data_IF_870750709110
#
_entry.id   IF_870750709110
#
_cell.length_a   1.000
_cell.length_b   1.000
_cell.length_c   1.000
_cell.angle_alpha   90.00
_cell.angle_beta   90.00
_cell.angle_gamma   90.00
#
_symmetry.space_group_name_H-M   'P 1'
#
loop_
_entity.id
_entity.type
_entity.pdbx_description
1 polymer ?
#
# COMPACT_ATOMS: atom_id res chain seq x y z
N UNK A 1 -96.46 18.17 48.66
CA UNK A 1 -95.43 17.43 49.16
C UNK A 1 -94.36 17.59 47.73
N UNK A 2 -93.43 18.50 47.76
CA UNK A 2 -92.77 18.38 46.35
C UNK A 2 -91.12 17.53 46.91
N UNK A 3 -90.77 16.81 46.20
CA UNK A 3 -89.67 16.20 46.12
C UNK A 3 -88.84 17.27 45.07
N UNK A 4 -87.87 17.76 45.15
CA UNK A 4 -86.74 18.51 44.83
C UNK A 4 -85.11 17.43 44.21
N UNK A 5 -84.92 17.28 43.55
CA UNK A 5 -84.20 16.45 42.57
C UNK A 5 -83.14 17.36 43.08
N UNK A 6 -81.60 17.06 43.53
CA UNK A 6 -80.62 17.54 43.28
C UNK A 6 -79.57 16.86 41.91
N UNK A 7 -79.48 17.13 41.08
CA UNK A 7 -78.41 17.12 39.74
C UNK A 7 -77.29 17.25 40.63
N UNK A 8 -76.13 16.22 40.72
CA UNK A 8 -74.75 16.20 40.69
C UNK A 8 -73.89 16.30 39.52
N UNK A 9 -73.15 17.25 38.91
CA UNK A 9 -72.34 17.25 38.33
C UNK A 9 -71.01 17.01 38.08
N UNK A 10 -71.10 15.52 37.40
CA UNK A 10 -69.57 15.58 37.51
C UNK A 10 -68.88 16.17 36.34
N UNK A 11 -68.34 16.96 36.85
CA UNK A 11 -66.80 17.65 35.92
C UNK A 11 -65.76 16.35 35.82
N UNK A 12 -65.83 16.09 34.48
CA UNK A 12 -64.35 15.17 34.26
C UNK A 12 -63.50 16.21 33.30
N UNK A 13 -62.46 16.67 34.78
CA UNK A 13 -61.33 17.16 33.54
C UNK A 13 -60.15 16.19 32.82
N UNK A 14 -60.36 16.47 31.64
CA UNK A 14 -59.53 15.40 30.89
C UNK A 14 -57.84 15.94 30.72
N UNK A 15 -56.44 15.44 31.47
CA UNK A 15 -55.55 15.89 31.60
C UNK A 15 -55.16 15.36 30.08
N UNK A 16 -55.15 16.38 29.26
CA UNK A 16 -54.41 16.28 27.71
C UNK A 16 -52.45 16.15 28.32
N UNK A 17 -52.28 14.72 28.49
CA UNK A 17 -50.59 14.67 28.69
C UNK A 17 -50.08 15.40 27.41
N UNK A 18 -49.48 15.73 26.64
CA UNK A 18 -48.91 16.17 26.08
C UNK A 18 -47.39 15.43 25.46
N UNK A 19 -47.58 14.34 25.04
CA UNK A 19 -46.22 13.77 24.90
C UNK A 19 -45.61 14.65 23.78
N UNK A 20 -44.69 15.41 24.01
CA UNK A 20 -43.20 16.37 23.38
C UNK A 20 -42.98 14.83 22.62
N UNK A 21 -42.59 15.20 21.43
CA UNK A 21 -41.83 14.04 20.53
C UNK A 21 -40.26 14.00 21.25
N UNK A 22 -39.37 13.15 20.72
CA UNK A 22 -38.21 12.77 21.55
C UNK A 22 -37.39 13.73 20.35
N UNK A 23 -36.58 14.82 21.37
CA UNK A 23 -35.46 15.38 20.62
C UNK A 23 -34.59 14.44 19.77
N UNK A 24 -35.03 14.53 18.11
CA UNK A 24 -33.88 14.22 17.26
C UNK A 24 -32.42 15.20 17.67
N UNK A 25 -31.82 14.55 18.47
CA UNK A 25 -30.52 14.81 18.56
C UNK A 25 -29.54 14.79 17.37
N UNK A 26 -29.61 15.65 16.52
CA UNK A 26 -28.54 15.32 14.98
C UNK A 26 -27.32 14.66 15.62
N UNK A 27 -27.00 14.09 14.33
CA UNK A 27 -25.35 13.53 14.65
C UNK A 27 -24.27 13.74 14.56
N UNK A 28 -23.28 13.35 15.44
CA UNK A 28 -22.34 14.59 15.89
C UNK A 28 -21.64 14.84 14.39
N UNK A 29 -20.88 15.87 14.05
CA UNK A 29 -19.85 16.27 12.78
C UNK A 29 -19.25 15.53 12.22
N UNK A 30 -18.81 14.84 11.20
CA UNK A 30 -18.03 14.00 10.94
C UNK A 30 -16.89 15.21 10.81
N UNK A 31 -16.01 13.98 11.68
CA UNK A 31 -14.22 14.07 11.79
C UNK A 31 -13.48 13.21 11.35
N UNK A 32 -12.55 13.62 10.69
CA UNK A 32 -11.15 12.85 10.06
C UNK A 32 -9.74 12.97 11.05
N UNK A 33 -9.45 12.21 11.19
CA UNK A 33 -7.38 12.28 11.85
C UNK A 33 -7.07 11.95 10.25
N UNK A 34 -5.83 12.61 9.76
CA UNK A 34 -4.71 13.12 8.76
C UNK A 34 -3.47 12.78 9.68
N UNK A 35 -2.59 12.13 9.40
CA UNK A 35 -1.32 11.62 10.57
C UNK A 35 -0.62 11.45 9.43
N UNK A 36 0.70 12.13 9.15
CA UNK A 36 2.18 12.03 8.09
C UNK A 36 2.68 10.85 8.73
N UNK A 37 3.14 9.75 8.45
CA UNK A 37 3.28 8.64 9.08
C UNK A 37 4.65 8.68 8.12
N UNK A 38 5.76 8.12 8.70
CA UNK A 38 7.30 7.59 7.96
C UNK A 38 7.07 6.48 7.15
N UNK A 39 7.72 6.56 6.22
CA UNK A 39 8.01 5.22 5.38
C UNK A 39 8.36 4.26 5.92
N UNK A 40 7.69 3.21 6.14
CA UNK A 40 8.48 1.90 6.67
C UNK A 40 9.20 1.09 6.16
N UNK A 41 9.89 1.67 5.06
CA UNK A 41 11.15 0.66 4.08
C UNK A 41 12.18 1.53 4.42
N UNK A 42 12.18 2.53 4.51
CA UNK A 42 13.54 3.71 5.25
C UNK A 42 12.99 4.79 5.80
N UNK A 43 12.08 4.64 6.61
CA UNK A 43 12.06 5.72 8.06
C UNK A 43 12.03 7.62 6.83
N UNK A 44 11.80 7.45 6.13
CA UNK A 44 11.97 8.80 5.32
C UNK A 44 10.37 9.39 5.47
N UNK A 45 10.06 10.88 5.87
CA UNK A 45 8.79 11.39 6.30
C UNK A 45 9.04 12.14 5.19
N UNK A 46 8.26 12.19 4.30
CA UNK A 46 7.47 13.28 3.07
C UNK A 46 6.58 14.54 3.73
N UNK A 47 6.16 15.29 3.13
CA UNK A 47 5.33 16.21 3.21
C UNK A 47 3.77 16.06 2.73
N UNK A 48 2.97 16.14 3.74
CA UNK A 48 1.68 16.27 3.46
C UNK A 48 0.27 17.89 3.42
N UNK A 49 -0.40 18.31 2.37
CA UNK A 49 -0.74 19.21 2.69
C UNK A 49 -2.12 18.81 3.02
N UNK A 50 -2.87 19.38 3.93
CA UNK A 50 -4.71 19.03 4.32
C UNK A 50 -5.39 20.49 4.38
N UNK A 51 -6.16 20.19 3.26
CA UNK A 51 -7.20 21.63 2.81
C UNK A 51 -8.54 21.40 3.29
N UNK A 52 -8.91 22.14 4.33
CA UNK A 52 -10.32 21.78 4.90
C UNK A 52 -11.63 22.50 4.13
N UNK A 53 -12.68 22.25 4.13
CA UNK A 53 -13.82 22.79 3.44
C UNK A 53 -13.58 24.11 3.24
N UNK A 54 -13.33 25.04 4.19
CA UNK A 54 -13.24 26.41 4.29
C UNK A 54 -12.32 26.79 3.62
N UNK A 55 -11.46 26.23 2.92
CA UNK A 55 -10.26 26.75 1.58
C UNK A 55 -9.19 26.56 2.92
N UNK A 56 -9.30 26.67 3.71
CA UNK A 56 -7.80 26.81 5.04
C UNK A 56 -6.72 25.39 4.35
N UNK A 57 -5.96 25.67 5.13
CA UNK A 57 -4.97 24.57 4.50
C UNK A 57 -3.57 24.63 5.91
N UNK A 58 -3.21 23.81 6.10
CA UNK A 58 -2.79 23.25 6.86
C UNK A 58 -1.17 21.91 6.37
N UNK A 59 -0.11 22.36 6.72
CA UNK A 59 0.87 21.25 6.31
C UNK A 59 1.41 20.75 7.80
N UNK A 60 1.58 19.34 7.03
CA UNK A 60 2.16 18.22 7.87
C UNK A 60 3.79 17.76 7.71
N UNK A 61 4.65 17.97 8.17
CA UNK A 61 6.21 17.50 7.71
C UNK A 61 6.82 16.87 8.65
N UNK A 62 6.26 16.33 9.66
CA UNK A 62 7.28 15.38 10.70
C UNK A 62 6.62 14.19 10.71
N UNK A 63 7.28 13.29 11.11
CA UNK A 63 6.96 12.00 10.94
C UNK A 63 5.63 11.95 12.77
N UNK A 64 4.61 11.05 12.57
CA UNK A 64 3.58 11.33 13.62
C UNK A 64 2.95 12.54 13.74
N UNK A 65 2.69 13.57 13.18
CA UNK A 65 2.17 14.92 13.09
C UNK A 65 0.83 14.40 12.84
N UNK A 66 -0.41 15.31 12.98
CA UNK A 66 -1.92 14.60 12.21
C UNK A 66 -2.21 16.28 12.96
N UNK A 67 -3.41 16.45 11.73
CA UNK A 67 -4.51 17.34 11.61
C UNK A 67 -5.76 16.44 12.12
N UNK A 68 -6.80 17.05 12.69
CA UNK A 68 -7.94 16.72 12.69
C UNK A 68 -8.78 17.95 11.67
N UNK A 69 -9.85 17.48 10.83
CA UNK A 69 -10.52 17.77 9.88
C UNK A 69 -12.34 18.13 10.61
N UNK A 70 -12.98 18.64 10.42
CA UNK A 70 -13.93 18.63 11.16
C UNK A 70 -15.43 19.18 10.39
N UNK A 71 -16.21 18.57 9.91
CA UNK A 71 -16.81 19.04 8.83
C UNK A 71 -17.32 20.40 8.68
N UNK A 72 -16.93 21.07 7.88
CA UNK A 72 -17.39 22.69 7.93
C UNK A 72 -16.45 23.90 8.54
N UNK A 73 -15.12 23.31 9.21
CA UNK A 73 -14.53 23.69 10.13
C UNK A 73 -13.17 23.89 9.27
N UNK A 74 -11.72 24.55 9.56
CA UNK A 74 -10.73 24.51 9.03
C UNK A 74 -10.36 23.42 9.95
N UNK A 75 -9.21 23.00 9.55
CA UNK A 75 -8.16 22.35 9.94
C UNK A 75 -7.54 22.46 11.28
N UNK A 76 -7.56 21.82 12.06
CA UNK A 76 -6.44 21.76 13.49
C UNK A 76 -5.32 22.04 13.19
N UNK A 77 -4.26 23.22 14.40
CA UNK A 77 -3.19 23.10 13.49
C UNK A 77 -2.31 21.82 13.56
N UNK A 78 -1.17 21.43 13.51
CA UNK A 78 -0.37 20.49 13.49
C UNK A 78 -0.34 20.17 14.76
N UNK A 79 -0.44 19.01 15.13
CA UNK A 79 0.14 18.32 16.55
C UNK A 79 0.62 17.04 16.40
N UNK A 80 1.83 16.61 17.60
CA UNK A 80 1.86 15.26 17.56
C UNK A 80 1.16 14.24 18.11
N UNK A 81 0.70 13.02 17.29
CA UNK A 81 -0.49 11.85 17.81
C UNK A 81 0.77 10.55 18.38
N UNK A 82 -0.21 10.50 19.26
CA UNK A 82 0.91 9.44 20.26
C UNK A 82 0.65 8.66 19.57
N UNK A 83 1.25 7.13 19.24
CA UNK A 83 2.12 6.08 18.88
C UNK A 83 1.03 4.55 18.81
N UNK A 84 0.42 5.12 20.34
CA UNK A 84 -0.86 4.26 20.96
C UNK A 84 -1.97 4.40 20.13
N UNK A 85 -2.22 6.03 20.31
CA UNK A 85 -3.74 6.41 19.17
C UNK A 85 -3.64 6.13 17.70
N UNK A 86 -2.51 6.15 17.40
CA UNK A 86 -1.97 5.97 15.85
C UNK A 86 -2.29 4.66 15.69
N UNK A 87 -2.03 3.61 16.76
CA UNK A 87 -2.37 2.16 16.37
C UNK A 87 -3.49 1.68 17.20
N UNK A 88 -4.59 2.43 17.82
CA UNK A 88 -5.98 2.42 18.12
C UNK A 88 -6.95 2.15 17.16
N UNK A 89 -6.29 3.89 16.66
CA UNK A 89 -7.33 3.92 15.34
C UNK A 89 -7.03 3.44 13.51
N UNK A 90 -5.36 3.17 13.81
CA UNK A 90 -4.87 3.07 12.62
C UNK A 90 -4.65 1.30 11.80
N UNK A 91 -4.46 0.89 13.42
CA UNK A 91 -3.87 -0.44 13.41
C UNK A 91 -4.37 -1.67 12.59
N UNK A 92 -5.87 -2.00 12.53
CA UNK A 92 -6.51 -2.29 11.39
C UNK A 92 -5.83 -2.37 9.82
N UNK A 93 -6.26 -1.02 9.89
CA UNK A 93 -5.74 -1.03 8.41
C UNK A 93 -4.16 -0.82 7.75
N UNK A 94 -3.35 -0.58 9.05
CA UNK A 94 -1.81 -0.70 8.63
C UNK A 94 -1.40 -2.15 8.76
N UNK A 95 -2.09 -2.85 9.50
CA UNK A 95 -1.60 -4.62 9.54
C UNK A 95 -2.21 -5.01 8.17
N UNK A 96 -3.07 -4.23 7.54
CA UNK A 96 -4.06 -5.03 5.98
C UNK A 96 -2.86 -4.30 4.84
N UNK A 97 -2.61 -3.61 5.19
CA UNK A 97 -1.25 -2.94 4.08
C UNK A 97 -0.31 -4.19 3.27
N UNK A 98 -0.51 -4.03 1.59
CA UNK A 98 0.41 -5.64 1.25
C UNK A 98 1.73 -5.51 1.43
N UNK A 99 2.52 -6.31 1.86
CA UNK A 99 4.45 -6.18 1.78
C UNK A 99 4.94 -5.67 0.97
N UNK A 100 5.59 -4.95 1.29
CA UNK A 100 6.41 -3.84 0.47
C UNK A 100 7.01 -4.81 -0.42
N UNK A 101 7.14 -3.96 -1.90
CA UNK A 101 7.88 -4.59 -3.01
C UNK A 101 8.88 -5.13 -2.58
N UNK A 102 9.54 -6.12 -2.68
CA UNK A 102 11.27 -6.87 -2.93
C UNK A 102 11.49 -6.86 -4.19
N UNK A 103 12.60 -6.94 -4.19
CA UNK A 103 13.75 -6.45 -5.30
C UNK A 103 14.90 -7.67 -5.12
N UNK A 104 15.20 -8.99 -5.87
CA UNK A 104 16.50 -9.25 -6.00
C UNK A 104 16.18 -9.16 -7.50
N UNK A 105 18.34 -9.19 -7.09
CA UNK A 105 18.91 -9.03 -8.41
C UNK A 105 19.90 -10.48 -9.00
N UNK A 106 19.83 -11.31 -10.09
CA UNK A 106 20.39 -12.66 -10.27
C UNK A 106 21.63 -12.06 -11.34
N UNK A 107 22.62 -12.81 -11.31
CA UNK A 107 23.64 -12.84 -12.07
C UNK A 107 24.11 -14.25 -12.79
N UNK A 108 24.44 -14.26 -13.97
CA UNK A 108 25.29 -15.53 -14.44
C UNK A 108 26.55 -15.69 -14.67
N UNK A 109 27.14 -16.51 -14.77
CA UNK A 109 28.62 -17.04 -14.99
C UNK A 109 28.86 -16.54 -16.19
N UNK A 110 30.20 -16.06 -16.99
CA UNK A 110 30.63 -15.73 -17.76
C UNK A 110 30.15 -16.68 -19.28
N UNK A 111 29.90 -16.06 -20.12
CA UNK A 111 29.41 -17.25 -21.44
C UNK A 111 28.45 -17.93 -21.07
N UNK A 112 27.62 -18.18 -19.93
CA UNK A 112 26.68 -19.27 -19.54
C UNK A 112 25.69 -19.10 -19.27
N UNK A 113 24.15 -19.88 -19.18
CA UNK A 113 22.98 -19.45 -18.52
C UNK A 113 22.98 -20.22 -17.28
N UNK A 114 23.58 -20.39 -16.95
CA UNK A 114 24.10 -20.81 -15.39
C UNK A 114 24.12 -19.89 -14.22
N UNK A 115 23.38 -19.90 -13.21
CA UNK A 115 23.38 -18.76 -12.22
C UNK A 115 24.61 -18.96 -11.53
N UNK A 116 25.02 -17.65 -10.82
CA UNK A 116 26.10 -17.97 -10.18
C UNK A 116 25.94 -19.06 -8.40
N UNK A 117 26.47 -19.20 -7.91
CA UNK A 117 26.44 -19.87 -6.59
C UNK A 117 25.77 -18.88 -5.81
N UNK A 118 26.11 -17.94 -5.36
CA UNK A 118 25.48 -16.02 -4.99
C UNK A 118 24.09 -16.09 -5.03
N UNK A 119 23.55 -16.28 -6.88
CA UNK A 119 22.50 -15.90 -6.97
C UNK A 119 21.32 -17.07 -7.13
N UNK A 120 22.01 -18.57 -7.16
CA UNK A 120 21.34 -19.72 -6.69
C UNK A 120 20.91 -19.46 -5.64
N UNK A 121 21.62 -19.14 -4.94
CA UNK A 121 21.39 -19.07 -2.93
C UNK A 121 20.51 -18.22 -2.45
N UNK A 122 19.67 -17.36 -3.31
CA UNK A 122 18.32 -16.71 -3.23
C UNK A 122 17.22 -17.01 -3.76
N UNK A 123 17.13 -18.20 -4.39
CA UNK A 123 15.85 -19.20 -4.77
C UNK A 123 15.32 -19.28 -3.62
N UNK A 124 15.58 -19.60 -2.81
CA UNK A 124 14.91 -20.33 -1.58
C UNK A 124 14.56 -18.70 -1.03
N UNK A 125 15.27 -17.66 -1.01
CA UNK A 125 14.54 -16.57 0.02
C UNK A 125 13.32 -15.78 -1.16
N UNK A 126 13.82 -15.76 -2.55
CA UNK A 126 12.21 -15.64 -3.11
C UNK A 126 11.13 -16.30 -3.31
N UNK A 127 10.91 -17.25 -2.93
CA UNK A 127 9.96 -18.83 -2.88
C UNK A 127 9.32 -18.56 -1.33
N UNK A 128 10.44 -18.10 -0.29
CA UNK A 128 9.47 -17.66 1.11
C UNK A 128 9.00 -16.34 0.82
N UNK A 129 9.32 -15.09 0.26
CA UNK A 129 8.70 -14.13 0.29
C UNK A 129 7.53 -14.03 -0.92
N UNK A 130 7.45 -14.80 -1.51
CA UNK A 130 6.26 -15.30 -2.54
C UNK A 130 5.09 -15.77 -1.80
N UNK A 131 5.50 -17.02 -0.59
CA UNK A 131 4.46 -17.67 0.02
C UNK A 131 4.41 -16.70 1.38
N UNK A 132 4.77 -15.84 1.53
CA UNK A 132 4.48 -14.74 2.33
C UNK A 132 3.47 -13.98 2.27
N UNK A 133 2.83 -13.69 0.90
CA UNK A 133 2.08 -12.99 0.28
C UNK A 133 0.81 -13.24 -0.19
N UNK A 134 0.20 -12.74 0.51
CA UNK A 134 -1.80 -13.29 0.00
C UNK A 134 -2.03 -13.34 -1.36
N UNK A 135 -1.58 -12.29 -2.24
CA UNK A 135 -2.02 -12.56 -3.82
C UNK A 135 -0.17 -11.78 -4.38
N UNK A 136 0.71 -12.73 -4.60
CA UNK A 136 1.88 -12.65 -5.25
C UNK A 136 1.71 -12.42 -6.68
N UNK A 137 2.32 -11.43 -6.91
CA UNK A 137 2.66 -10.73 -8.46
C UNK A 137 4.10 -10.46 -8.29
N UNK A 138 4.72 -11.58 -9.25
CA UNK A 138 6.31 -11.42 -10.07
C UNK A 138 6.37 -11.26 -11.50
N UNK A 139 7.39 -9.89 -11.60
CA UNK A 139 7.86 -9.84 -12.92
C UNK A 139 9.68 -10.22 -12.69
N UNK A 140 9.60 -10.59 -14.26
CA UNK A 140 11.23 -11.20 -14.24
C UNK A 140 11.70 -10.55 -15.20
N UNK A 141 12.85 -10.01 -15.61
CA UNK A 141 13.26 -9.02 -16.17
C UNK A 141 14.52 -9.44 -16.32
N UNK A 142 15.08 -9.71 -17.77
CA UNK A 142 16.56 -10.12 -18.23
C UNK A 142 17.25 -9.05 -19.07
N UNK A 143 18.44 -8.80 -18.69
CA UNK A 143 19.18 -7.97 -19.17
C UNK A 143 20.83 -8.55 -19.47
N UNK A 144 21.24 -7.56 -20.22
CA UNK A 144 22.66 -7.68 -21.17
C UNK A 144 23.45 -6.88 -21.00
N UNK A 145 24.59 -6.83 -20.94
CA UNK A 145 25.53 -6.00 -21.36
C UNK A 145 25.36 -5.14 -23.18
N UNK A 146 26.27 -4.24 -23.36
CA UNK A 146 26.33 -3.72 -24.53
C UNK A 146 27.09 -4.67 -25.66
N UNK A 147 27.36 -5.73 -25.16
CA UNK A 147 28.14 -6.57 -26.18
C UNK A 147 27.21 -7.39 -27.44
N UNK A 148 27.26 -7.02 -28.73
CA UNK A 148 26.64 -7.36 -29.75
C UNK A 148 25.84 -7.00 -30.27
N UNK A 149 24.29 -7.68 -30.92
CA UNK A 149 23.31 -6.74 -31.68
C UNK A 149 22.43 -6.51 -30.45
N UNK A 150 21.50 -5.22 -30.75
CA UNK A 150 20.56 -5.41 -29.84
C UNK A 150 19.19 -5.67 -29.78
N UNK A 151 19.00 -6.16 -30.85
CA UNK A 151 17.56 -6.94 -30.97
C UNK A 151 18.37 -8.71 -30.58
N UNK A 152 19.72 -9.18 -30.80
CA UNK A 152 20.04 -10.55 -30.03
C UNK A 152 19.87 -9.84 -28.61
N UNK A 153 20.41 -9.28 -27.82
CA UNK A 153 20.53 -8.74 -26.78
C UNK A 153 19.11 -9.22 -25.89
N UNK A 154 17.66 -8.32 -26.26
CA UNK A 154 16.28 -8.73 -26.47
C UNK A 154 15.90 -9.65 -25.74
N UNK A 155 16.75 -10.81 -27.03
CA UNK A 155 16.51 -12.43 -27.50
C UNK A 155 17.14 -12.91 -25.84
N UNK A 156 18.22 -12.75 -25.61
CA UNK A 156 19.29 -13.36 -24.28
C UNK A 156 18.64 -12.76 -23.26
N UNK A 157 17.93 -11.39 -23.07
CA UNK A 157 17.68 -11.47 -21.81
C UNK A 157 16.41 -12.17 -21.55
N UNK A 158 15.67 -12.38 -22.67
CA UNK A 158 14.35 -12.75 -22.55
C UNK A 158 14.71 -14.25 -22.05
N UNK A 159 15.77 -15.22 -22.93
CA UNK A 159 15.96 -16.38 -22.48
C UNK A 159 16.53 -16.51 -20.93
N UNK A 160 16.98 -15.38 -20.68
CA UNK A 160 17.59 -15.88 -19.27
C UNK A 160 16.64 -15.02 -18.10
N UNK A 161 15.79 -14.44 -18.48
CA UNK A 161 14.59 -14.60 -17.95
C UNK A 161 13.64 -16.02 -17.71
N UNK A 162 13.20 -16.09 -18.82
CA UNK A 162 12.73 -17.31 -19.25
C UNK A 162 13.08 -18.93 -17.97
N UNK A 163 14.75 -18.82 -18.05
CA UNK A 163 15.20 -19.61 -17.21
C UNK A 163 15.06 -19.61 -15.70
N UNK A 164 15.07 -18.25 -15.42
CA UNK A 164 14.73 -18.59 -14.10
C UNK A 164 13.50 -18.19 -13.20
N UNK A 165 12.56 -18.15 -14.58
CA UNK A 165 10.72 -18.31 -14.20
C UNK A 165 10.90 -19.72 -14.19
N UNK A 166 11.36 -20.66 -14.89
CA UNK A 166 11.53 -22.04 -14.52
C UNK A 166 11.90 -22.74 -13.71
N UNK A 167 12.80 -21.98 -12.93
CA UNK A 167 13.49 -22.44 -12.07
C UNK A 167 12.60 -22.21 -10.46
N UNK A 168 12.07 -21.10 -10.65
CA UNK A 168 10.91 -20.52 -9.50
C UNK A 168 9.67 -21.62 -9.87
N UNK A 169 9.52 -21.99 -11.17
CA UNK A 169 7.54 -22.78 -10.89
C UNK A 169 8.77 -24.55 -10.44
N UNK A 170 9.98 -24.39 -11.31
CA UNK A 170 10.20 -26.07 -10.90
C UNK A 170 10.39 -25.95 -9.09
N UNK A 171 10.95 -25.10 -8.29
CA UNK A 171 11.00 -25.08 -6.83
C UNK A 171 9.10 -24.81 -6.21
N UNK A 172 8.22 -24.69 -7.24
CA UNK A 172 6.39 -24.56 -6.37
C UNK A 172 5.92 -23.46 -6.92
N UNK A 173 6.56 -22.11 -7.60
CA UNK A 173 5.62 -20.91 -7.57
C UNK A 173 4.45 -21.42 -8.96
N UNK A 174 3.28 -21.07 -8.91
CA UNK A 174 2.28 -21.03 -9.76
C UNK A 174 2.84 -20.52 -10.98
N UNK A 175 2.92 -20.72 -12.36
CA UNK A 175 3.59 -20.32 -13.48
C UNK A 175 2.71 -18.48 -13.76
N UNK A 176 1.35 -19.12 -13.47
CA UNK A 176 0.22 -17.59 -13.57
C UNK A 176 0.72 -16.41 -13.14
N UNK A 177 1.35 -16.70 -11.96
CA UNK A 177 2.42 -15.31 -10.85
C UNK A 177 3.28 -14.93 -11.22
N UNK A 178 3.67 -15.31 -12.68
CA UNK A 178 5.37 -15.39 -13.34
C UNK A 178 5.15 -14.35 -14.69
N UNK A 179 5.29 -13.15 -14.41
CA UNK A 179 5.38 -12.42 -16.01
C UNK A 179 6.77 -12.08 -16.33
N UNK A 180 7.41 -12.36 -17.63
CA UNK A 180 8.63 -12.57 -18.17
C UNK A 180 8.84 -12.02 -19.12
N UNK A 181 10.22 -10.73 -19.14
CA UNK A 181 10.43 -9.70 -20.23
C UNK A 181 11.49 -9.23 -20.60
N UNK A 182 11.84 -8.85 -21.37
CA UNK A 182 13.81 -8.25 -21.38
C UNK A 182 13.58 -6.82 -21.47
N UNK A 183 14.41 -6.24 -21.07
CA UNK A 183 15.45 -5.07 -21.67
C UNK A 183 16.32 -4.79 -22.79
N UNK A 184 16.86 -6.32 -22.54
CA UNK A 184 18.43 -6.39 -22.82
C UNK A 184 19.42 -5.57 -23.12
N UNK A 185 20.08 -4.56 -23.61
CA UNK A 185 21.15 -3.84 -23.35
C UNK A 185 20.29 -2.13 -23.07
N UNK A 186 18.97 -2.39 -23.15
CA UNK A 186 18.23 -0.66 -23.05
C UNK A 186 18.35 -0.30 -21.83
N UNK A 187 18.29 -0.93 -20.78
CA UNK A 187 18.75 -0.46 -19.41
C UNK A 187 19.80 -0.78 -18.45
N UNK A 188 20.71 -0.55 -18.68
CA UNK A 188 22.16 -0.56 -18.04
C UNK A 188 22.56 -0.40 -16.40
N UNK A 189 22.88 -1.41 -15.79
CA UNK A 189 22.78 -1.07 -14.27
C UNK A 189 24.50 -0.16 -13.63
N UNK A 190 25.65 -0.45 -14.79
CA UNK A 190 26.38 0.30 -14.97
C UNK A 190 26.55 0.82 -16.61
N UNK A 191 26.11 2.37 -16.78
CA UNK A 191 26.38 2.88 -17.88
C UNK A 191 27.78 2.17 -18.95
N UNK A 192 27.77 1.74 -19.96
CA UNK A 192 29.03 1.48 -20.72
C UNK A 192 28.42 2.09 -21.81
N UNK A 193 29.69 2.33 -22.61
CA UNK A 193 30.03 2.32 -24.43
C UNK A 193 28.92 0.85 -24.85
N UNK A 194 28.62 1.02 -26.55
CA UNK A 194 28.58 0.58 -27.20
C UNK A 194 29.65 -0.65 -27.10
N UNK A 195 29.21 -1.88 -27.51
CA UNK A 195 30.08 -2.90 -27.12
C UNK A 195 31.50 -3.56 -26.66
N UNK A 196 30.90 -3.34 -25.33
CA UNK A 196 31.61 -3.04 -23.93
C UNK A 196 31.01 -4.44 -23.02
N UNK A 197 31.84 -5.29 -22.92
CA UNK A 197 31.40 -6.27 -22.09
C UNK A 197 31.48 -5.88 -20.34
N UNK A 198 30.06 -6.06 -19.44
CA UNK A 198 30.25 -5.80 -17.90
C UNK A 198 29.02 -6.40 -17.22
N UNK A 199 29.40 -7.21 -16.53
CA UNK A 199 29.53 -8.68 -15.98
C UNK A 199 27.56 -8.50 -15.08
N UNK A 200 28.04 -7.41 -14.38
CA UNK A 200 26.77 -6.57 -13.83
C UNK A 200 25.52 -6.11 -14.37
N UNK A 201 25.74 -5.95 -15.80
CA UNK A 201 24.85 -5.73 -16.36
C UNK A 201 24.09 -6.61 -17.34
N UNK A 202 24.78 -8.30 -16.97
CA UNK A 202 24.56 -9.45 -17.22
C UNK A 202 23.82 -9.70 -16.22
N UNK A 203 22.53 -9.29 -16.03
CA UNK A 203 21.65 -9.75 -15.09
C UNK A 203 20.00 -10.29 -15.44
N UNK A 204 19.21 -10.78 -14.24
CA UNK A 204 17.46 -11.15 -14.26
C UNK A 204 17.26 -10.48 -12.96
N UNK A 205 16.39 -9.17 -13.13
CA UNK A 205 16.02 -8.64 -12.01
C UNK A 205 14.18 -9.55 -11.64
N UNK A 206 14.75 -9.67 -10.42
CA UNK A 206 13.09 -10.23 -9.71
C UNK A 206 12.23 -9.30 -9.00
N UNK A 207 11.42 -8.81 -9.24
CA UNK A 207 10.20 -7.81 -8.43
C UNK A 207 9.23 -8.73 -7.98
N UNK A 208 9.22 -8.92 -6.68
CA UNK A 208 7.73 -9.51 -5.86
C UNK A 208 6.97 -8.12 -5.41
N UNK A 209 5.26 -8.30 -5.77
CA UNK A 209 4.63 -7.74 -5.26
C UNK A 209 3.08 -8.06 -4.31
#
# INVERSE_FOLDING_TARGET
>A
MTVRALALGVVVSSLLAGCAPPKVVPPPPRSDLVVLMPDPEDGRVGTATVTGATGAVVELTRASEGTRVVQGQAPTAPAAVPGDDVQRIFGAALAARPLAPRHFVLYFETGSDTLTPESRALVPEIIADVRARTAPDLTVIGHTDTTGDAAANIQLGLQRATLVRDLLVASGLDPAQVDVASHGEADLLVPTPDNTPEARNRRVEVTIR
#
